data_IF_864890206216
#
_entry.id   IF_864890206216
#
_cell.length_a   1.000
_cell.length_b   1.000
_cell.length_c   1.000
_cell.angle_alpha   90.00
_cell.angle_beta   90.00
_cell.angle_gamma   90.00
#
_symmetry.space_group_name_H-M   'P 1'
#
loop_
_entity.id
_entity.type
_entity.pdbx_description
1 polymer ?
#
# COMPACT_ATOMS: atom_id res chain seq x y z
N UNK A 1 25.80 1.10 -2.93
CA UNK A 1 24.74 1.59 -3.63
C UNK A 1 24.64 0.03 -4.41
N UNK A 2 22.84 0.27 -3.86
CA UNK A 2 21.93 -1.39 -3.76
C UNK A 2 20.93 -0.85 -5.01
N UNK A 3 20.61 -1.83 -5.71
CA UNK A 3 18.89 -2.17 -6.67
C UNK A 3 18.18 -2.97 -5.89
N UNK A 4 17.28 -2.66 -5.52
CA UNK A 4 16.35 -3.32 -4.54
C UNK A 4 15.01 -3.35 -5.30
N UNK A 5 14.31 -4.79 -5.52
CA UNK A 5 12.83 -4.26 -5.87
C UNK A 5 11.81 -3.90 -5.21
N UNK A 6 11.02 -3.70 -5.55
CA UNK A 6 9.91 -3.00 -4.96
C UNK A 6 8.92 -4.10 -3.98
N UNK A 7 8.27 -4.29 -2.69
CA UNK A 7 7.41 -4.97 -2.18
C UNK A 7 6.32 -4.35 -1.31
N UNK A 8 5.59 -4.81 -0.67
CA UNK A 8 4.77 -4.98 0.33
C UNK A 8 4.83 -5.88 1.31
N UNK A 9 4.17 -5.20 2.38
CA UNK A 9 3.43 -6.40 3.42
C UNK A 9 2.07 -5.93 4.10
N UNK A 10 1.13 -6.48 4.77
CA UNK A 10 0.44 -6.03 5.41
C UNK A 10 0.58 -5.82 7.01
N UNK A 11 0.38 -4.87 7.64
CA UNK A 11 1.12 -4.60 8.73
C UNK A 11 -0.29 -4.50 10.01
N UNK A 12 -1.16 -4.54 9.63
CA UNK A 12 -2.49 -4.30 10.67
C UNK A 12 -3.65 -4.73 9.65
N UNK A 13 -4.72 -5.29 10.35
CA UNK A 13 -6.16 -5.36 10.09
C UNK A 13 -6.81 -5.07 11.02
N UNK A 14 -7.69 -4.07 11.59
CA UNK A 14 -8.25 -3.13 12.47
C UNK A 14 -9.50 -3.53 12.50
N UNK A 15 -10.21 -4.34 13.10
CA UNK A 15 -11.98 -4.20 13.62
C UNK A 15 -12.33 -3.45 14.68
N UNK A 16 -12.62 -2.35 15.18
CA UNK A 16 -12.53 -1.57 16.32
C UNK A 16 -13.35 -2.78 17.55
N UNK A 17 -13.47 -2.34 18.17
CA UNK A 17 -14.40 -3.32 19.08
C UNK A 17 -13.33 -4.96 19.49
N UNK A 18 -12.09 -5.53 19.82
CA UNK A 18 -11.85 -6.06 21.01
C UNK A 18 -10.83 -7.29 20.74
N UNK A 19 -10.08 -7.42 19.12
CA UNK A 19 -9.07 -8.58 18.81
C UNK A 19 -7.70 -7.64 18.40
N UNK A 20 -7.23 -6.89 18.97
CA UNK A 20 -5.91 -6.46 18.46
C UNK A 20 -5.04 -7.70 19.34
N UNK A 21 -4.88 -9.10 18.10
CA UNK A 21 -3.97 -9.45 18.28
C UNK A 21 -2.67 -8.92 17.08
N UNK A 22 -1.66 -9.28 17.60
CA UNK A 22 -0.31 -9.11 16.57
C UNK A 22 -0.33 -10.47 15.96
N UNK A 23 -0.16 -9.61 14.60
CA UNK A 23 -0.19 -10.38 13.25
C UNK A 23 0.94 -11.98 13.45
N UNK A 24 -0.06 -12.60 14.32
CA UNK A 24 0.11 -14.48 13.73
C UNK A 24 -0.95 -15.37 12.86
N UNK A 25 -2.09 -15.06 12.68
CA UNK A 25 -3.16 -15.33 11.52
C UNK A 25 -4.42 -14.22 10.82
N UNK A 26 -4.03 -14.17 9.32
CA UNK A 26 -4.52 -13.17 8.68
C UNK A 26 -5.51 -13.08 8.51
N UNK A 27 -6.27 -14.26 8.34
CA UNK A 27 -7.39 -15.33 8.29
C UNK A 27 -8.39 -14.84 8.80
N UNK A 28 -8.56 -15.16 10.71
CA UNK A 28 -9.10 -15.13 11.68
C UNK A 28 -9.78 -13.05 11.44
N UNK A 29 -8.78 -12.38 11.13
CA UNK A 29 -8.55 -10.63 11.16
C UNK A 29 -9.01 -10.14 9.82
N UNK A 30 -9.65 -10.78 8.99
CA UNK A 30 -10.47 -10.62 7.49
C UNK A 30 -12.05 -11.55 8.13
N UNK A 31 -12.61 -12.18 8.54
CA UNK A 31 -13.51 -12.76 9.24
C UNK A 31 -14.03 -12.37 10.60
N UNK A 32 -13.65 -11.49 11.20
CA UNK A 32 -13.59 -10.72 12.14
C UNK A 32 -14.58 -9.44 11.67
N UNK A 33 -13.64 -8.49 10.84
CA UNK A 33 -13.76 -7.74 9.83
C UNK A 33 -14.96 -7.77 8.76
N UNK A 34 -15.24 -8.75 8.36
CA UNK A 34 -16.39 -8.95 7.85
C UNK A 34 -17.70 -8.85 8.83
N UNK A 35 -17.83 -9.45 9.94
CA UNK A 35 -18.80 -9.76 10.87
C UNK A 35 -19.02 -8.16 11.34
N UNK A 36 -17.84 -7.44 11.40
CA UNK A 36 -18.15 -6.18 11.73
C UNK A 36 -18.96 -4.96 10.89
N UNK A 37 -18.34 -5.21 9.66
CA UNK A 37 -19.01 -4.54 8.24
C UNK A 37 -20.71 -5.32 8.72
N UNK A 38 -21.14 -6.04 8.74
CA UNK A 38 -22.15 -6.59 9.00
C UNK A 38 -23.04 -6.07 9.83
N UNK A 39 -22.11 -6.22 11.20
CA UNK A 39 -22.94 -5.80 12.64
C UNK A 39 -23.43 -3.79 12.31
N UNK A 40 -22.04 -3.15 11.92
CA UNK A 40 -22.23 -2.05 11.45
C UNK A 40 -23.60 -1.45 10.92
N UNK A 41 -23.46 -2.36 9.48
CA UNK A 41 -24.71 -2.28 8.46
C UNK A 41 -25.72 -2.92 8.78
N UNK A 42 -26.06 -3.39 9.78
CA UNK A 42 -27.38 -3.94 10.30
C UNK A 42 -27.92 -2.81 11.56
N UNK A 43 -27.18 -2.17 12.59
CA UNK A 43 -27.64 -1.47 13.22
C UNK A 43 -28.53 -0.29 12.42
N UNK A 44 -28.19 0.16 11.12
CA UNK A 44 -29.03 1.03 10.81
C UNK A 44 -30.32 0.74 10.42
N UNK A 45 -30.99 -0.36 10.18
CA UNK A 45 -32.26 -0.81 10.23
C UNK A 45 -32.78 -1.85 11.16
N UNK A 46 -31.98 -1.95 12.53
CA UNK A 46 -32.47 -2.16 13.61
C UNK A 46 -32.27 -4.22 13.04
N UNK A 47 -31.81 -4.71 12.57
CA UNK A 47 -31.88 -6.19 11.88
C UNK A 47 -30.60 -7.12 12.91
N UNK A 48 -29.82 -6.88 13.49
CA UNK A 48 -29.00 -7.34 14.36
C UNK A 48 -29.40 -8.98 14.23
N UNK A 49 -30.75 -9.05 14.81
CA UNK A 49 -31.15 -10.51 15.33
C UNK A 49 -30.95 -11.15 13.89
N UNK A 50 -30.90 -10.82 12.41
CA UNK A 50 -30.69 -11.93 11.68
C UNK A 50 -28.94 -12.10 11.62
N UNK A 51 -28.04 -11.65 12.04
CA UNK A 51 -26.69 -12.36 11.86
C UNK A 51 -26.62 -14.07 12.36
N UNK A 52 -26.09 -14.51 11.74
CA UNK A 52 -25.56 -15.82 11.75
C UNK A 52 -24.09 -16.03 11.85
N UNK A 53 -23.26 -17.26 11.71
CA UNK A 53 -21.69 -17.44 11.98
C UNK A 53 -21.41 -17.71 10.47
N UNK A 54 -22.39 -17.24 9.42
CA UNK A 54 -22.13 -17.16 7.61
C UNK A 54 -23.03 -15.58 6.56
N UNK A 55 -23.29 -15.00 7.68
CA UNK A 55 -24.04 -14.14 6.81
C UNK A 55 -23.00 -12.45 6.78
N UNK A 56 -21.86 -12.83 7.09
CA UNK A 56 -21.17 -11.71 7.21
C UNK A 56 -20.73 -11.10 5.71
N UNK A 57 -19.93 -12.53 5.02
CA UNK A 57 -19.57 -12.17 3.52
C UNK A 57 -21.36 -11.96 2.69
N UNK A 58 -22.23 -12.63 2.76
CA UNK A 58 -23.49 -12.20 1.44
C UNK A 58 -24.18 -10.87 1.88
N UNK A 59 -23.96 -10.49 3.07
CA UNK A 59 -24.43 -9.63 3.47
C UNK A 59 -23.39 -7.88 3.29
N UNK A 60 -21.89 -8.13 3.28
CA UNK A 60 -21.13 -7.48 2.64
C UNK A 60 -20.83 -7.47 0.99
N UNK A 61 -21.10 -8.08 0.56
CA UNK A 61 -21.04 -8.51 -0.85
C UNK A 61 -22.61 -7.49 -1.43
N UNK A 62 -23.66 -8.05 -0.73
CA UNK A 62 -24.82 -7.22 -1.02
C UNK A 62 -25.12 -5.75 -0.51
N UNK A 63 -24.02 -5.28 0.06
CA UNK A 63 -23.73 -3.72 0.87
C UNK A 63 -22.77 -2.82 -0.51
N UNK A 64 -22.00 -3.92 -1.05
CA UNK A 64 -20.61 -3.47 -1.99
C UNK A 64 -21.82 -3.65 -3.72
N UNK A 65 -22.34 -4.31 -4.03
CA UNK A 65 -23.21 -4.39 -5.37
C UNK A 65 -24.23 -3.19 -5.15
N UNK A 66 -24.49 -2.88 -3.47
CA UNK A 66 -25.96 -1.68 -3.90
C UNK A 66 -25.12 -0.19 -3.55
N UNK A 67 -23.63 -0.30 -3.87
CA UNK A 67 -23.15 1.22 -3.38
C UNK A 67 -23.12 1.56 -2.30
N UNK A 68 -23.44 0.72 -1.14
CA UNK A 68 -23.42 1.10 0.22
C UNK A 68 -22.53 1.12 1.00
N UNK A 69 -21.19 1.70 0.83
CA UNK A 69 -19.96 1.78 1.07
C UNK A 69 -19.51 2.60 2.40
N UNK A 70 -20.68 3.37 2.66
CA UNK A 70 -20.16 3.77 4.49
C UNK A 70 -20.09 2.91 5.34
N UNK A 71 -20.52 1.51 5.45
CA UNK A 71 -20.22 0.52 6.13
C UNK A 71 -19.12 -0.18 6.15
N UNK A 72 -18.38 -0.55 4.93
CA UNK A 72 -16.86 -0.78 5.18
C UNK A 72 -16.26 0.37 5.12
N UNK A 73 -15.90 1.50 5.86
CA UNK A 73 -15.43 2.60 6.26
C UNK A 73 -14.88 1.90 7.95
N UNK A 74 -15.65 0.86 8.48
CA UNK A 74 -15.48 0.58 9.86
C UNK A 74 -14.09 -0.23 10.05
N UNK A 75 -13.70 -0.86 8.84
CA UNK A 75 -12.73 -1.49 8.96
C UNK A 75 -11.04 -0.87 7.92
N UNK A 76 -10.42 -1.29 9.17
CA UNK A 76 -9.12 -0.50 8.84
C UNK A 76 -8.03 -1.23 8.58
N UNK A 77 -7.44 -0.99 7.64
CA UNK A 77 -5.89 -2.25 6.80
C UNK A 77 -4.54 -1.06 6.86
N UNK A 78 -3.62 -1.58 6.97
CA UNK A 78 -2.50 -1.19 7.35
C UNK A 78 -1.79 -1.86 6.85
N UNK A 79 -1.03 -0.92 5.49
CA UNK A 79 0.35 -2.10 4.87
C UNK A 79 1.03 -1.01 4.71
N UNK A 80 2.52 -2.15 4.57
CA UNK A 80 4.10 -1.43 4.17
C UNK A 80 3.95 -1.63 3.18
N UNK A 81 4.95 -0.54 2.31
CA UNK A 81 5.35 -0.66 1.00
C UNK A 81 6.53 0.04 0.82
N UNK A 82 7.79 -1.03 0.16
CA UNK A 82 9.24 -0.65 -0.55
C UNK A 82 9.19 -0.11 -1.89
N UNK A 83 8.90 1.27 -1.96
CA UNK A 83 9.31 1.74 -3.63
C UNK A 83 9.79 3.05 -3.67
N UNK A 84 10.17 3.80 -4.54
CA UNK A 84 10.75 4.65 -4.83
C UNK A 84 10.33 6.41 -4.25
N UNK A 85 10.86 7.15 -4.51
CA UNK A 85 10.29 8.93 -3.55
C UNK A 85 9.46 9.17 -4.86
N UNK A 86 9.41 8.88 -6.14
CA UNK A 86 8.61 9.47 -6.94
C UNK A 86 7.18 8.45 -6.59
N UNK A 87 6.84 7.44 -6.35
CA UNK A 87 5.88 6.71 -6.03
C UNK A 87 5.09 6.90 -5.21
N UNK A 88 5.72 6.95 -3.88
CA UNK A 88 5.64 7.95 -3.07
C UNK A 88 4.75 9.11 -2.98
N UNK A 89 5.08 10.01 -3.46
CA UNK A 89 4.89 11.49 -3.94
C UNK A 89 3.00 11.49 -4.32
N UNK A 90 2.82 10.60 -5.04
CA UNK A 90 1.50 9.92 -5.66
C UNK A 90 0.63 9.37 -4.44
N UNK A 91 1.25 8.36 -3.57
CA UNK A 91 0.42 7.44 -2.60
C UNK A 91 0.13 8.82 -1.64
N UNK A 92 0.91 9.41 -1.21
CA UNK A 92 0.03 10.76 -0.53
C UNK A 92 -0.37 11.73 -0.70
N UNK A 93 -1.41 11.36 -2.00
CA UNK A 93 -2.67 12.24 -2.53
C UNK A 93 -3.60 11.60 -2.27
N UNK A 94 -3.62 10.45 -1.70
CA UNK A 94 -4.87 9.57 -1.04
C UNK A 94 -4.94 10.33 0.64
N UNK A 95 -6.18 11.07 0.42
CA UNK A 95 -5.74 12.15 1.65
C UNK A 95 -6.87 11.09 3.11
N UNK A 96 -7.74 10.32 2.61
CA UNK A 96 -8.59 9.69 3.32
C UNK A 96 -7.19 8.21 3.88
N UNK A 97 -6.19 8.32 4.39
CA UNK A 97 -5.18 7.50 5.26
C UNK A 97 -4.39 8.40 6.06
N UNK A 98 -3.92 7.09 6.72
CA UNK A 98 -2.59 7.73 7.80
C UNK A 98 -1.12 7.35 7.34
N UNK A 99 0.02 8.37 7.35
CA UNK A 99 1.13 7.51 6.93
C UNK A 99 2.39 7.98 7.73
N UNK A 100 3.26 6.81 7.44
CA UNK A 100 4.65 7.05 8.07
C UNK A 100 5.29 6.35 7.02
N UNK A 101 6.54 7.56 7.23
CA UNK A 101 7.66 7.32 5.86
C UNK A 101 8.97 7.44 6.43
N UNK A 102 9.64 6.63 5.95
CA UNK A 102 10.95 6.92 5.85
C UNK A 102 11.78 8.38 5.72
N UNK A 103 12.07 8.46 6.70
CA UNK A 103 12.71 10.01 6.96
C UNK A 103 14.02 10.47 6.04
N UNK A 104 14.15 11.03 4.90
CA UNK A 104 15.50 11.57 4.23
C UNK A 104 16.04 12.44 5.27
N UNK A 105 15.46 13.53 5.93
CA UNK A 105 16.07 14.15 7.29
C UNK A 105 16.72 13.40 7.75
N UNK A 106 16.40 12.53 8.54
CA UNK A 106 17.06 11.46 9.99
C UNK A 106 17.82 10.16 9.54
N UNK A 107 17.12 9.89 8.52
CA UNK A 107 17.89 8.43 8.31
C UNK A 107 19.61 8.91 7.20
N UNK A 108 20.15 8.16 8.17
CA UNK A 108 21.92 8.96 7.49
C UNK A 108 21.65 7.46 6.57
N UNK A 109 22.08 7.51 5.27
CA UNK A 109 22.45 7.07 4.30
C UNK A 109 23.88 6.52 4.32
N UNK A 110 24.59 7.66 4.63
CA UNK A 110 26.07 7.37 5.08
C UNK A 110 26.39 5.86 6.22
N UNK A 111 25.39 5.34 6.71
CA UNK A 111 25.82 4.30 7.18
C UNK A 111 24.85 3.01 6.59
N UNK A 112 23.72 3.44 6.25
CA UNK A 112 22.90 2.78 6.05
C UNK A 112 22.76 2.17 4.11
N UNK A 113 23.97 3.12 3.78
CA UNK A 113 23.59 2.77 2.04
C UNK A 113 22.65 3.83 1.88
N UNK A 114 23.00 3.72 0.32
CA UNK A 114 21.82 4.49 -0.74
C UNK A 114 21.46 3.69 -1.65
N UNK A 115 20.35 3.07 -1.84
CA UNK A 115 19.18 2.08 -1.87
C UNK A 115 18.36 2.68 -3.40
N UNK A 116 18.41 2.44 -4.61
CA UNK A 116 17.26 2.63 -5.68
C UNK A 116 16.45 1.59 -5.75
N UNK A 117 15.27 2.16 -6.22
CA UNK A 117 14.30 0.88 -6.65
C UNK A 117 14.88 0.66 -8.23
N UNK A 118 14.56 -0.82 -8.69
CA UNK A 118 14.13 -1.50 -9.97
C UNK A 118 13.42 -0.80 -10.69
N UNK A 119 13.40 -0.06 -11.64
CA UNK A 119 12.23 0.11 -12.51
C UNK A 119 11.81 -0.99 -13.06
N UNK A 120 10.11 -0.96 -13.31
CA UNK A 120 9.03 -2.24 -14.12
C UNK A 120 9.18 -2.07 -15.21
N UNK A 121 9.69 -1.32 -15.94
CA UNK A 121 9.03 -0.65 -17.38
C UNK A 121 10.40 -0.37 -18.11
N UNK A 122 11.59 -0.17 -17.68
CA UNK A 122 12.91 -0.25 -18.70
C UNK A 122 13.60 -1.03 -17.68
N UNK A 123 14.81 -1.38 -18.35
CA UNK A 123 15.97 -1.97 -17.88
C UNK A 123 17.16 -0.83 -17.48
N UNK A 124 18.18 -1.02 -16.61
CA UNK A 124 18.49 -0.34 -16.23
C UNK A 124 20.29 -0.21 -16.98
N UNK A 125 20.86 0.23 -17.38
CA UNK A 125 22.27 0.30 -18.44
C UNK A 125 23.56 0.39 -17.50
N UNK A 126 24.64 0.21 -18.27
CA UNK A 126 25.83 0.68 -17.45
C UNK A 126 25.95 2.08 -17.16
N UNK A 127 25.44 3.09 -17.92
CA UNK A 127 26.13 4.64 -17.69
C UNK A 127 24.28 4.78 -16.65
N UNK A 128 23.54 4.17 -16.46
CA UNK A 128 22.34 4.65 -15.55
C UNK A 128 23.00 4.16 -14.15
N UNK A 129 23.57 3.08 -14.33
CA UNK A 129 24.76 2.32 -12.83
C UNK A 129 25.49 3.56 -12.69
N UNK A 130 26.51 3.82 -13.15
CA UNK A 130 27.48 4.95 -12.86
C UNK A 130 26.94 6.23 -12.50
N UNK A 131 25.81 6.41 -13.29
CA UNK A 131 25.19 7.86 -12.38
C UNK A 131 24.98 7.77 -10.66
N UNK A 132 23.91 6.75 -10.53
CA UNK A 132 23.22 5.92 -9.50
C UNK A 132 24.84 6.50 -8.35
N UNK A 133 25.88 5.86 -8.79
CA UNK A 133 27.04 5.39 -8.46
C UNK A 133 27.67 7.01 -7.98
N UNK A 134 27.76 7.49 -8.83
CA UNK A 134 28.56 9.33 -8.92
C UNK A 134 27.34 9.98 -8.06
N UNK A 135 26.05 9.34 -7.34
CA UNK A 135 25.01 10.31 -6.18
C UNK A 135 25.12 9.93 -5.07
N UNK A 136 25.44 8.61 -5.51
CA UNK A 136 25.72 7.71 -3.50
C UNK A 136 27.37 8.43 -3.32
N UNK A 137 28.28 8.25 -3.74
CA UNK A 137 29.22 8.96 -3.99
C UNK A 137 29.42 10.60 -3.40
N UNK A 138 28.28 11.53 -4.08
CA UNK A 138 28.67 12.94 -4.04
C UNK A 138 27.38 13.01 -2.25
N UNK A 139 26.81 12.09 -2.02
CA UNK A 139 25.48 12.08 -1.17
C UNK A 139 26.66 11.91 0.26
N UNK A 140 27.81 10.94 0.11
CA UNK A 140 29.05 10.73 1.50
C UNK A 140 30.16 11.58 1.20
N UNK A 141 30.13 12.34 0.24
CA UNK A 141 31.26 13.60 0.02
C UNK A 141 30.84 14.97 0.53
N UNK A 142 29.25 15.28 0.33
CA UNK A 142 28.62 15.68 1.55
C UNK A 142 28.54 16.01 2.77
N UNK A 143 28.34 14.45 3.45
CA UNK A 143 28.29 13.99 4.92
C UNK A 143 29.80 14.48 5.24
N UNK A 144 30.80 13.80 4.77
CA UNK A 144 31.94 14.17 5.09
C UNK A 144 32.53 15.71 4.93
N UNK A 145 32.00 16.61 4.17
CA UNK A 145 31.96 18.02 4.42
C UNK A 145 31.21 18.46 5.93
N UNK A 146 30.92 17.73 6.39
CA UNK A 146 29.77 18.58 7.72
C UNK A 146 28.25 18.90 7.38
N UNK A 147 27.92 18.28 6.11
CA UNK A 147 26.34 18.67 5.72
C UNK A 147 25.56 17.60 6.48
N UNK A 148 24.33 17.98 6.90
CA UNK A 148 23.49 16.71 7.62
C UNK A 148 22.21 16.17 6.34
N UNK A 149 22.43 15.34 6.74
CA UNK A 149 21.31 14.19 6.11
C UNK A 149 20.13 15.11 4.91
N UNK A 150 19.89 16.17 5.65
CA UNK A 150 18.58 17.06 5.22
C UNK A 150 19.19 17.99 3.95
N UNK A 151 20.71 18.09 4.26
CA UNK A 151 21.02 18.94 3.18
C UNK A 151 21.85 18.30 1.88
N UNK A 152 22.47 17.12 2.25
CA UNK A 152 22.92 16.04 1.37
C UNK A 152 21.77 15.10 1.09
N UNK A 153 20.68 15.50 1.19
CA UNK A 153 19.19 14.63 0.43
C UNK A 153 19.01 15.47 -1.07
N UNK A 154 19.39 16.73 -1.14
CA UNK A 154 19.21 17.61 -1.95
C UNK A 154 19.01 17.43 -3.48
N UNK A 155 20.31 16.15 -3.68
CA UNK A 155 20.88 15.49 -5.02
C UNK A 155 20.15 14.00 -4.97
N UNK A 156 19.25 13.63 -3.84
CA UNK A 156 19.40 12.74 -4.34
C UNK A 156 17.47 12.83 -4.85
N UNK A 157 17.63 10.92 -5.90
CA UNK A 157 16.80 11.12 -7.24
C UNK A 157 14.95 10.97 -6.88
N UNK A 158 14.62 10.86 -7.61
CA UNK A 158 13.03 10.21 -7.37
C UNK A 158 12.96 8.55 -7.38
N UNK A 159 14.31 8.01 -8.04
CA UNK A 159 14.37 6.36 -7.98
C UNK A 159 14.94 5.84 -6.19
N UNK A 160 15.13 7.00 -5.66
CA UNK A 160 15.53 6.38 -4.38
C UNK A 160 14.45 5.70 -3.58
N UNK A 161 14.86 4.74 -2.95
CA UNK A 161 13.81 3.46 -2.38
C UNK A 161 13.74 4.57 -1.04
N UNK A 162 12.32 4.18 -0.54
CA UNK A 162 11.60 4.23 0.61
C UNK A 162 11.10 3.36 1.36
N UNK A 163 10.82 3.87 2.13
CA UNK A 163 9.41 2.79 2.83
C UNK A 163 8.47 3.66 3.50
N UNK A 164 7.25 3.19 3.61
CA UNK A 164 5.97 3.83 3.56
C UNK A 164 5.37 2.77 4.77
N UNK A 165 4.52 3.21 5.31
CA UNK A 165 3.71 3.09 5.89
C UNK A 165 2.17 3.61 5.42
N UNK A 166 0.85 2.92 5.11
CA UNK A 166 -0.07 3.49 4.71
C UNK A 166 -1.45 3.04 5.53
N UNK A 167 -2.27 3.64 6.61
CA UNK A 167 -3.38 2.67 6.83
C UNK A 167 -4.38 3.25 6.67
N UNK A 168 -5.34 2.79 6.26
CA UNK A 168 -6.55 3.10 5.02
C UNK A 168 -7.71 2.30 5.15
N UNK A 169 -9.20 2.89 5.27
CA UNK A 169 -10.83 1.94 5.53
C UNK A 169 -10.86 1.30 4.22
N UNK A 170 -11.23 0.68 4.07
CA UNK A 170 -11.55 -0.84 2.82
C UNK A 170 -12.22 0.62 1.94
N UNK A 171 -12.77 1.45 2.41
CA UNK A 171 -13.96 2.28 0.74
C UNK A 171 -12.25 3.15 0.61
N UNK A 172 -10.93 3.80 1.42
CA UNK A 172 -10.47 4.35 0.39
C UNK A 172 -9.37 3.35 -0.30
N UNK A 173 -9.26 1.71 0.50
CA UNK A 173 -8.57 1.23 -0.18
C UNK A 173 -8.88 0.63 -1.77
N UNK A 174 -10.59 0.46 -1.73
CA UNK A 174 -11.01 -0.08 -3.25
C UNK A 174 -10.79 1.49 -4.16
N UNK A 175 -10.69 2.79 -3.27
CA UNK A 175 -10.61 4.11 -4.19
C UNK A 175 -9.16 3.79 -4.47
N UNK A 176 -7.98 4.31 -3.72
CA UNK A 176 -6.79 3.56 -3.80
C UNK A 176 -6.27 2.28 -5.31
N UNK A 177 -7.19 1.55 -5.00
CA UNK A 177 -6.66 0.29 -6.24
C UNK A 177 -7.55 0.80 -7.55
N UNK A 178 -8.56 1.23 -7.56
CA UNK A 178 -9.41 1.61 -8.86
C UNK A 178 -8.49 2.96 -9.35
N UNK A 179 -7.87 3.46 -8.50
CA UNK A 179 -6.99 4.55 -9.35
C UNK A 179 -5.83 3.83 -9.86
N UNK A 180 -5.01 3.23 -9.07
CA UNK A 180 -3.76 2.70 -8.82
C UNK A 180 -3.38 1.46 -10.34
N UNK A 181 -4.28 0.68 -10.10
CA UNK A 181 -4.07 -0.18 -11.14
C UNK A 181 -4.67 -0.24 -12.37
N UNK A 182 -5.29 0.83 -13.03
CA UNK A 182 -5.52 1.48 -14.38
C UNK A 182 -4.35 1.55 -14.99
N UNK A 183 -4.87 1.55 -16.32
CA UNK A 183 -3.05 1.60 -16.91
C UNK A 183 -2.93 3.00 -17.06
N UNK A 184 -3.60 4.29 -16.99
CA UNK A 184 -3.51 5.47 -16.86
C UNK A 184 -2.06 5.96 -15.83
N UNK A 185 -2.18 4.71 -14.66
CA UNK A 185 -1.49 5.23 -13.47
C UNK A 185 0.31 5.18 -13.80
N UNK A 186 0.99 5.83 -13.27
CA UNK A 186 2.58 5.40 -13.66
C UNK A 186 2.62 3.70 -13.35
N UNK A 187 3.45 3.49 -14.64
CA UNK A 187 3.81 1.54 -14.55
C UNK A 187 4.48 1.33 -13.14
N UNK A 188 5.43 2.07 -12.34
CA UNK A 188 5.81 1.75 -10.93
C UNK A 188 4.61 1.20 -9.95
N UNK A 189 3.62 2.63 -10.32
CA UNK A 189 2.99 2.07 -8.56
C UNK A 189 1.32 1.56 -9.19
N UNK A 190 1.17 1.23 -10.86
CA UNK A 190 0.60 0.28 -11.17
C UNK A 190 1.01 -1.22 -10.76
N UNK A 191 2.51 -1.71 -10.81
CA UNK A 191 2.97 -2.90 -10.37
C UNK A 191 2.78 -2.98 -9.18
N UNK A 192 3.34 -1.90 -8.18
CA UNK A 192 3.01 -1.73 -6.81
C UNK A 192 1.25 -2.58 -6.45
N UNK A 193 0.60 -1.62 -6.76
CA UNK A 193 -0.65 -1.29 -6.63
C UNK A 193 -1.44 -3.10 -6.94
N UNK A 194 -1.12 -3.32 -7.87
CA UNK A 194 -1.57 -4.78 -8.32
C UNK A 194 -1.25 -5.71 -7.74
N UNK A 195 -0.36 -5.96 -7.53
CA UNK A 195 0.21 -6.70 -6.56
C UNK A 195 -0.24 -6.77 -5.04
N UNK A 196 -0.67 -5.91 -4.63
CA UNK A 196 -1.46 -5.24 -3.51
C UNK A 196 -2.52 -5.85 -3.65
N UNK A 197 -3.37 -5.26 -4.55
CA UNK A 197 -4.64 -6.13 -5.07
C UNK A 197 -5.14 -7.65 -4.94
N UNK A 198 -3.99 -8.01 -4.97
CA UNK A 198 -4.16 -9.65 -5.94
C UNK A 198 -3.77 -9.98 -4.04
N UNK A 199 -2.82 -9.60 -3.03
CA UNK A 199 -2.94 -9.80 -1.69
C UNK A 199 -4.32 -9.35 -1.14
N UNK A 200 -4.48 -8.36 -1.27
CA UNK A 200 -5.79 -8.10 -0.13
C UNK A 200 -7.18 -8.80 -1.09
N UNK A 201 -6.78 -9.00 -2.01
CA UNK A 201 -8.02 -9.77 -2.40
C UNK A 201 -7.99 -11.81 -2.55
N UNK A 202 -6.95 -11.88 -2.02
CA UNK A 202 -6.97 -13.40 -1.40
C UNK A 202 -7.33 -13.34 0.28
N UNK A 203 -7.30 -12.37 0.87
CA UNK A 203 -7.74 -11.91 2.47
C UNK A 203 -9.33 -11.80 2.62
N UNK A 204 -9.66 -10.57 1.42
CA UNK A 204 -10.73 -10.35 1.66
C UNK A 204 -11.69 -10.52 0.46
N UNK A 205 -11.88 -11.42 -0.20
CA UNK A 205 -12.44 -12.21 -1.87
C UNK A 205 -13.56 -11.08 -1.94
N UNK A 206 -14.29 -11.18 -0.92
CA UNK A 206 -15.95 -10.43 -1.22
C UNK A 206 -15.80 -8.45 -1.44
N UNK A 207 -14.87 -8.33 -0.69
CA UNK A 207 -14.36 -6.97 -1.12
C UNK A 207 -13.48 -6.51 -2.52
N UNK A 208 -12.50 -7.13 -2.39
CA UNK A 208 -11.81 -7.00 -3.32
C UNK A 208 -11.42 -8.03 -4.79
N UNK A 209 -12.29 -8.90 -4.81
CA UNK A 209 -11.94 -10.44 -5.80
C UNK A 209 -12.29 -10.08 -6.75
N UNK A 210 -13.49 -9.06 -7.49
CA UNK A 210 -14.22 -8.71 -8.58
C UNK A 210 -13.19 -7.96 -9.13
N UNK A 211 -12.36 -6.81 -8.55
CA UNK A 211 -12.26 -6.01 -8.71
C UNK A 211 -10.47 -6.52 -9.23
N UNK A 212 -9.92 -7.09 -8.35
CA UNK A 212 -8.60 -8.27 -9.21
C UNK A 212 -8.88 -9.18 -10.14
N UNK A 213 -10.07 -9.49 -10.20
CA UNK A 213 -10.32 -10.42 -11.42
C UNK A 213 -10.78 -9.40 -13.15
N UNK A 214 -11.25 -8.33 -12.87
CA UNK A 214 -11.75 -7.49 -13.71
C UNK A 214 -9.96 -6.79 -14.42
N UNK A 215 -9.34 -6.71 -13.34
CA UNK A 215 -7.84 -6.47 -13.51
C UNK A 215 -6.88 -7.24 -14.31
N UNK A 216 -6.56 -8.42 -13.48
CA UNK A 216 -5.94 -9.77 -14.43
C UNK A 216 -6.71 -10.11 -15.73
N UNK A 217 -7.55 -9.98 -16.15
CA UNK A 217 -8.20 -10.21 -17.26
C UNK A 217 -7.70 -8.99 -18.11
N UNK A 218 -7.69 -8.12 -18.01
CA UNK A 218 -7.10 -6.49 -18.90
C UNK A 218 -5.31 -6.89 -19.00
N UNK A 219 -4.87 -7.77 -18.20
CA UNK A 219 -3.15 -7.41 -18.53
C UNK A 219 -2.34 -8.27 -19.90
N UNK A 220 -3.90 -8.93 -20.15
CA UNK A 220 -3.43 -9.86 -21.63
C UNK A 220 -3.36 -9.36 -23.00
N UNK A 221 -3.08 -7.90 -22.56
CA UNK A 221 -3.55 -7.13 -24.52
C UNK A 221 -2.26 -5.91 -24.17
N UNK A 222 -1.06 -6.34 -23.52
CA UNK A 222 0.26 -5.71 -23.59
C UNK A 222 1.16 -6.35 -24.67
#
# INVERSE_FOLDING_TARGET
MEIVEQSWEFISVTAPWGYSQPFRDTIDQAESAMKLIEKAGRTCYKSENKITPDSADKFVQMLVDKGHHAMIEHVVIGAKMITDRGVTHEIVRHRIASYAQESTRYCNYGKLGVKFIKPVDFELDEVDMAILGYIEAHYNYCLNKGRSPQQARYFLPNGLKTEIVMTANVREWLHFFNLRTSPAAHPQMRALATSMLVGFAYHFPVLFGNMATARTVGLGRI
#
